data_IF_808978328565
#
_entry.id   IF_808978328565
#
_cell.length_a   1.000
_cell.length_b   1.000
_cell.length_c   1.000
_cell.angle_alpha   90.00
_cell.angle_beta   90.00
_cell.angle_gamma   90.00
#
_symmetry.space_group_name_H-M   'P 1'
#
loop_
_entity.id
_entity.type
_entity.pdbx_description
1 polymer ?
#
# COMPACT_ATOMS: atom_id res chain seq x y z
N UNK A 1 3.43 27.46 -29.67
CA UNK A 1 3.41 26.72 -28.06
C UNK A 1 4.11 25.29 -28.12
N UNK A 2 4.94 25.21 -27.49
CA UNK A 2 5.70 23.91 -27.15
C UNK A 2 4.86 22.81 -27.06
N UNK A 3 4.87 22.09 -26.78
CA UNK A 3 4.26 20.57 -26.21
C UNK A 3 5.13 19.56 -25.86
N UNK A 4 4.70 19.09 -24.74
CA UNK A 4 5.44 18.28 -23.53
C UNK A 4 6.50 17.09 -24.52
N UNK A 5 5.60 16.58 -25.32
CA UNK A 5 6.05 15.60 -26.67
C UNK A 5 7.33 15.67 -27.30
N UNK A 6 6.73 17.20 -27.57
CA UNK A 6 8.18 18.05 -28.50
C UNK A 6 9.73 17.73 -27.46
N UNK A 7 9.12 18.43 -25.85
CA UNK A 7 10.65 18.78 -25.37
C UNK A 7 11.32 17.13 -24.83
N UNK A 8 10.25 16.32 -24.74
CA UNK A 8 10.68 14.87 -24.23
C UNK A 8 11.40 14.13 -25.57
N UNK A 9 10.77 14.53 -26.91
CA UNK A 9 12.13 14.00 -27.88
C UNK A 9 13.26 15.03 -28.13
N UNK A 10 13.21 15.98 -27.38
CA UNK A 10 14.38 16.76 -27.50
C UNK A 10 15.39 16.26 -26.30
N UNK A 11 15.30 15.77 -25.79
CA UNK A 11 16.00 14.83 -24.46
C UNK A 11 16.08 13.69 -24.75
N UNK A 12 15.23 12.70 -25.67
CA UNK A 12 15.89 11.34 -25.60
C UNK A 12 17.02 11.60 -27.11
N UNK A 13 16.82 12.47 -28.13
CA UNK A 13 17.80 12.98 -29.16
C UNK A 13 19.24 13.32 -28.36
N UNK A 14 18.98 14.28 -27.43
CA UNK A 14 20.54 14.25 -26.68
C UNK A 14 21.10 13.24 -25.75
N UNK A 15 20.56 12.57 -25.84
CA UNK A 15 20.66 11.12 -25.09
C UNK A 15 21.50 9.90 -26.08
N UNK A 16 20.66 10.30 -26.95
CA UNK A 16 21.11 9.34 -28.52
C UNK A 16 22.55 9.80 -28.99
N UNK A 17 22.55 11.65 -29.07
CA UNK A 17 23.66 12.08 -29.48
C UNK A 17 24.53 12.75 -28.43
N UNK A 18 24.92 12.48 -28.10
CA UNK A 18 26.22 12.67 -26.85
C UNK A 18 27.25 14.04 -27.82
N UNK A 19 28.09 13.45 -29.04
CA UNK A 19 28.34 14.59 -29.85
C UNK A 19 27.20 15.78 -30.53
N UNK A 20 26.31 15.84 -30.25
CA UNK A 20 25.40 16.76 -30.27
C UNK A 20 24.88 16.78 -31.69
N UNK A 21 23.57 18.15 -31.55
CA UNK A 21 23.10 18.38 -32.95
C UNK A 21 22.47 19.73 -33.23
N UNK A 22 22.33 20.02 -34.40
CA UNK A 22 22.37 21.38 -35.06
C UNK A 22 20.85 21.62 -35.56
N UNK A 23 20.48 23.16 -34.71
CA UNK A 23 18.98 23.33 -34.98
C UNK A 23 17.99 22.84 -35.92
N UNK A 24 18.59 22.93 -37.41
CA UNK A 24 18.51 22.42 -38.68
C UNK A 24 18.12 20.84 -38.46
N UNK A 25 18.66 20.13 -37.96
CA UNK A 25 18.55 18.63 -37.55
C UNK A 25 17.55 18.22 -36.53
N UNK A 26 17.79 19.07 -35.21
CA UNK A 26 16.78 19.12 -34.33
C UNK A 26 15.27 19.36 -35.01
N UNK A 27 15.32 20.42 -35.90
CA UNK A 27 14.02 20.91 -36.60
C UNK A 27 13.33 19.66 -37.40
N UNK A 28 14.41 18.96 -37.70
CA UNK A 28 13.99 18.14 -39.23
C UNK A 28 13.14 16.56 -38.23
N UNK A 29 13.92 16.32 -37.39
CA UNK A 29 13.60 14.99 -36.26
C UNK A 29 12.35 15.21 -35.08
N UNK A 30 12.06 16.77 -34.84
CA UNK A 30 10.79 17.12 -34.39
C UNK A 30 9.38 17.51 -35.15
N UNK A 31 9.72 17.51 -36.58
CA UNK A 31 8.31 17.68 -37.39
C UNK A 31 8.50 19.63 -37.39
N UNK A 32 9.44 20.35 -36.77
CA UNK A 32 8.82 21.45 -36.52
C UNK A 32 9.54 22.34 -36.90
N UNK A 33 9.30 23.76 -36.34
CA UNK A 33 9.91 25.15 -36.85
C UNK A 33 11.12 25.62 -36.06
N UNK A 34 12.06 26.17 -36.55
CA UNK A 34 13.28 26.37 -35.95
C UNK A 34 13.11 26.87 -34.61
N UNK A 35 12.66 28.52 -34.67
CA UNK A 35 11.60 28.85 -33.86
C UNK A 35 10.86 27.84 -32.71
N UNK A 36 10.61 26.92 -32.96
CA UNK A 36 9.62 26.38 -32.14
C UNK A 36 10.52 25.56 -31.00
N UNK A 37 11.20 24.86 -31.63
CA UNK A 37 13.25 24.01 -31.75
C UNK A 37 13.48 25.11 -30.19
N UNK A 38 13.78 26.59 -30.66
CA UNK A 38 14.47 26.89 -30.06
C UNK A 38 13.74 27.44 -28.70
N UNK A 39 12.20 28.01 -28.86
CA UNK A 39 11.45 27.72 -27.97
C UNK A 39 11.87 26.64 -27.05
N UNK A 40 11.70 25.55 -26.88
CA UNK A 40 11.83 23.88 -26.53
C UNK A 40 12.93 24.01 -25.92
N UNK A 41 14.08 24.34 -26.27
CA UNK A 41 15.33 24.17 -25.90
C UNK A 41 15.46 25.24 -24.59
N UNK A 42 14.72 26.39 -25.03
CA UNK A 42 14.88 27.55 -23.74
C UNK A 42 14.01 26.80 -22.32
N UNK A 43 12.74 25.89 -23.27
CA UNK A 43 11.85 25.49 -21.71
C UNK A 43 12.63 24.38 -21.33
N UNK A 44 13.72 23.50 -22.09
CA UNK A 44 14.70 22.41 -21.46
C UNK A 44 15.66 22.80 -20.30
N UNK A 45 16.33 24.30 -20.56
CA UNK A 45 17.40 25.13 -19.66
C UNK A 45 16.52 25.47 -18.59
N UNK A 46 15.56 26.29 -18.84
CA UNK A 46 15.01 27.30 -17.75
C UNK A 46 13.49 26.67 -16.89
N UNK A 47 12.91 25.64 -17.23
CA UNK A 47 11.99 24.77 -16.43
C UNK A 47 12.71 23.46 -16.08
N UNK A 48 13.03 22.86 -16.34
CA UNK A 48 13.92 21.59 -16.67
C UNK A 48 15.27 21.72 -15.88
N UNK A 49 15.85 22.48 -15.91
CA UNK A 49 17.25 22.81 -15.33
C UNK A 49 18.44 21.75 -16.19
N UNK A 50 17.92 21.38 -17.33
CA UNK A 50 18.40 20.90 -18.41
C UNK A 50 19.96 20.72 -18.51
N UNK A 51 21.72 19.94 -18.32
CA UNK A 51 22.32 20.50 -18.46
C UNK A 51 22.57 20.54 -20.34
N UNK A 52 22.10 21.52 -20.81
CA UNK A 52 22.05 22.04 -22.32
C UNK A 52 23.43 22.68 -22.55
N UNK A 53 24.07 22.83 -23.35
CA UNK A 53 25.25 23.74 -23.67
C UNK A 53 24.94 23.64 -25.49
N UNK A 54 25.55 25.37 -25.60
CA UNK A 54 25.52 25.32 -27.53
C UNK A 54 27.15 25.99 -27.56
N UNK A 55 27.53 25.15 -28.17
CA UNK A 55 29.35 25.01 -29.18
C UNK A 55 29.14 26.24 -30.00
N UNK A 56 29.18 27.11 -29.85
CA UNK A 56 28.79 28.58 -30.92
C UNK A 56 29.99 28.36 -32.24
N UNK A 57 31.52 27.25 -32.38
CA UNK A 57 32.07 27.09 -33.17
C UNK A 57 31.41 25.81 -34.06
N UNK A 58 31.09 24.80 -33.32
CA UNK A 58 30.28 23.93 -34.20
C UNK A 58 28.72 24.10 -34.64
N UNK A 59 28.43 24.98 -33.84
CA UNK A 59 26.58 25.11 -33.76
C UNK A 59 26.05 24.10 -33.51
N UNK A 60 26.81 23.28 -32.68
CA UNK A 60 25.65 21.74 -31.92
C UNK A 60 25.20 22.70 -30.12
N UNK A 61 24.28 21.65 -30.18
CA UNK A 61 23.70 22.05 -29.34
C UNK A 61 23.49 20.02 -28.29
N UNK A 62 24.16 20.13 -27.08
CA UNK A 62 24.76 18.86 -26.80
C UNK A 62 24.62 19.13 -24.84
N UNK A 63 24.51 18.14 -24.40
CA UNK A 63 24.07 17.81 -22.73
C UNK A 63 25.20 17.67 -22.46
N UNK A 64 26.05 18.42 -20.84
CA UNK A 64 27.53 18.12 -20.75
C UNK A 64 27.54 16.60 -20.27
N UNK A 65 28.97 16.48 -20.93
CA UNK A 65 28.91 14.86 -20.45
C UNK A 65 29.35 14.24 -19.58
N UNK A 66 29.50 14.92 -18.68
CA UNK A 66 29.55 14.69 -17.07
C UNK A 66 28.12 14.60 -16.23
N UNK A 67 27.31 15.22 -17.33
CA UNK A 67 25.49 15.37 -16.80
C UNK A 67 24.64 14.61 -17.58
N UNK A 68 25.23 14.05 -18.88
CA UNK A 68 24.79 12.70 -19.68
C UNK A 68 23.77 11.53 -19.39
N UNK A 69 24.66 11.07 -17.80
CA UNK A 69 23.90 9.64 -17.65
C UNK A 69 22.77 10.20 -16.23
N UNK A 70 23.15 11.19 -15.35
CA UNK A 70 22.64 11.49 -14.42
C UNK A 70 20.97 12.49 -14.45
N UNK A 71 21.10 12.97 -15.75
CA UNK A 71 20.04 14.36 -16.09
C UNK A 71 19.04 13.44 -16.42
N UNK A 72 17.68 13.35 -16.06
CA UNK A 72 16.12 12.62 -16.26
C UNK A 72 15.44 14.35 -16.42
N UNK A 73 14.50 14.18 -17.35
CA UNK A 73 13.42 15.33 -17.24
C UNK A 73 12.72 14.70 -15.88
N UNK A 74 12.27 15.86 -14.83
CA UNK A 74 11.54 15.73 -13.84
C UNK A 74 9.72 15.56 -14.41
N UNK A 75 9.53 14.68 -14.28
CA UNK A 75 8.12 14.70 -14.13
C UNK A 75 7.72 14.14 -15.98
N UNK A 76 8.70 13.86 -16.90
CA UNK A 76 8.22 13.78 -18.06
C UNK A 76 8.95 12.40 -18.65
N UNK A 77 10.00 12.08 -17.23
CA UNK A 77 10.87 10.58 -17.91
C UNK A 77 10.69 9.67 -16.65
N UNK A 78 10.32 8.43 -17.02
CA UNK A 78 10.58 7.79 -15.73
C UNK A 78 12.06 6.97 -16.08
N UNK A 79 12.69 7.09 -15.07
CA UNK A 79 13.99 5.62 -15.05
C UNK A 79 14.02 4.79 -15.43
N UNK A 80 14.52 3.93 -15.35
CA UNK A 80 14.62 2.55 -15.29
C UNK A 80 14.48 1.84 -13.74
N UNK A 81 15.23 2.64 -12.64
CA UNK A 81 14.84 2.16 -11.37
C UNK A 81 13.46 2.24 -10.84
N UNK A 82 12.91 3.39 -11.38
CA UNK A 82 11.23 4.52 -10.90
C UNK A 82 10.22 3.73 -11.86
N UNK A 83 10.25 2.80 -13.06
CA UNK A 83 9.83 2.06 -13.99
C UNK A 83 9.66 0.66 -13.59
N UNK A 84 10.82 -0.18 -12.84
CA UNK A 84 11.00 -1.22 -11.80
C UNK A 84 9.88 -1.06 -10.28
N UNK A 85 10.29 0.16 -9.95
CA UNK A 85 9.10 0.65 -8.72
C UNK A 85 8.09 0.60 -8.94
N UNK A 86 7.36 1.41 -10.16
CA UNK A 86 5.92 1.58 -10.46
C UNK A 86 5.64 -0.17 -11.11
N UNK A 87 6.16 -1.13 -11.41
CA UNK A 87 5.76 -2.46 -11.83
C UNK A 87 5.85 -3.00 -10.39
N UNK A 88 6.49 -3.40 -9.36
CA UNK A 88 6.59 -3.68 -8.24
C UNK A 88 5.34 -3.24 -7.41
N UNK A 89 4.61 -2.42 -6.96
CA UNK A 89 3.63 -1.85 -7.21
C UNK A 89 2.44 -2.31 -7.57
N UNK A 90 2.49 -2.32 -8.97
CA UNK A 90 1.10 -3.07 -9.58
C UNK A 90 1.15 -4.26 -9.00
N UNK A 91 2.32 -4.91 -9.45
CA UNK A 91 1.88 -6.40 -8.48
C UNK A 91 1.56 -6.51 -7.60
N UNK A 92 1.67 -5.70 -6.28
CA UNK A 92 1.87 -5.73 -5.21
C UNK A 92 -0.07 -5.32 -5.27
N UNK A 93 -0.27 -4.68 -5.87
CA UNK A 93 -2.02 -4.01 -6.14
C UNK A 93 -2.89 -5.35 -6.68
N UNK A 94 -2.39 -5.88 -7.44
CA UNK A 94 -3.15 -6.91 -8.25
C UNK A 94 -3.03 -8.13 -7.28
N UNK A 95 -1.71 -8.42 -6.08
CA UNK A 95 -1.93 -9.13 -5.40
C UNK A 95 -2.97 -9.17 -3.88
N UNK A 96 -2.98 -8.29 -3.39
CA UNK A 96 -3.72 -7.20 -2.52
C UNK A 96 -5.22 -7.25 -3.14
N UNK A 97 -5.57 -7.13 -4.26
CA UNK A 97 -6.96 -7.26 -5.08
C UNK A 97 -7.43 -8.89 -4.93
N UNK A 98 -8.88 -9.15 -4.61
CA UNK A 98 -9.52 -10.18 -4.23
C UNK A 98 -9.87 -10.70 -5.27
N UNK A 99 -10.39 -10.84 -6.72
CA UNK A 99 -10.55 -10.93 -7.95
C UNK A 99 -10.71 -10.71 -8.83
N UNK A 100 -10.67 -9.29 -8.90
CA UNK A 100 -11.09 -8.58 -10.16
C UNK A 100 -10.27 -7.16 -10.24
N UNK A 101 -8.66 -6.84 -11.03
CA UNK A 101 -8.62 -5.89 -10.74
C UNK A 101 -9.42 -4.44 -11.82
N UNK A 102 -10.35 -3.31 -10.92
CA UNK A 102 -10.69 -2.62 -11.62
C UNK A 102 -10.15 -2.10 -13.26
N UNK A 103 -11.11 -1.79 -14.32
CA UNK A 103 -11.08 -1.63 -15.43
C UNK A 103 -10.18 -0.42 -15.45
N UNK A 104 -9.87 0.70 -14.24
CA UNK A 104 -9.16 1.77 -13.91
C UNK A 104 -7.24 0.97 -13.76
N UNK A 105 -7.39 -0.36 -12.44
CA UNK A 105 -6.32 -0.97 -12.34
C UNK A 105 -5.61 -1.29 -13.97
N UNK A 106 -6.30 -2.36 -14.35
CA UNK A 106 -6.15 -3.04 -15.67
C UNK A 106 -5.09 -1.98 -16.41
N UNK A 107 -6.31 -0.88 -16.75
CA UNK A 107 -5.40 0.53 -17.97
C UNK A 107 -4.62 0.95 -17.25
N UNK A 108 -4.22 1.54 -16.22
CA UNK A 108 -2.66 1.87 -15.67
C UNK A 108 -1.92 0.77 -15.70
N UNK A 109 -2.00 -0.58 -15.63
CA UNK A 109 -1.21 -1.87 -15.39
C UNK A 109 -0.51 -1.71 -17.34
N UNK A 110 -1.73 -1.56 -18.48
CA UNK A 110 -1.36 -1.52 -19.66
C UNK A 110 -0.27 -0.39 -19.86
N UNK A 111 -0.63 0.94 -19.29
CA UNK A 111 0.24 2.13 -19.10
C UNK A 111 1.33 1.72 -19.47
N UNK A 112 1.87 1.40 -17.73
CA UNK A 112 2.85 1.43 -17.32
C UNK A 112 3.73 0.37 -17.99
N UNK A 113 3.16 -1.40 -18.38
CA UNK A 113 3.91 -1.86 -19.89
C UNK A 113 4.58 -1.27 -20.98
N UNK A 114 3.03 -0.25 -21.07
CA UNK A 114 3.91 0.45 -22.48
C UNK A 114 5.00 1.32 -22.38
N UNK A 115 4.84 1.45 -21.14
CA UNK A 115 5.80 2.54 -20.89
C UNK A 115 7.29 1.84 -20.31
N UNK A 116 7.16 0.56 -19.65
CA UNK A 116 8.42 -0.79 -19.97
C UNK A 116 9.02 -0.87 -21.01
N UNK A 117 7.99 -0.97 -21.58
CA UNK A 117 8.67 -1.73 -23.22
C UNK A 117 9.25 -0.54 -23.96
N UNK A 118 8.64 0.72 -24.01
CA UNK A 118 9.40 1.72 -24.63
C UNK A 118 10.95 2.12 -24.04
N UNK A 119 11.40 1.48 -22.97
CA UNK A 119 12.39 1.75 -22.39
C UNK A 119 12.94 0.18 -22.53
N UNK A 120 12.71 -0.42 -23.10
CA UNK A 120 13.66 -1.66 -23.66
C UNK A 120 13.93 -2.50 -22.34
N UNK A 121 12.88 -2.30 -21.55
CA UNK A 121 12.81 -3.48 -20.64
C UNK A 121 11.60 -4.43 -20.47
N UNK A 122 11.78 -5.98 -20.04
CA UNK A 122 11.04 -6.69 -20.43
C UNK A 122 9.98 -6.66 -18.77
N UNK A 123 8.42 -7.07 -19.26
CA UNK A 123 7.65 -7.36 -17.91
C UNK A 123 7.97 -8.78 -17.22
N UNK A 124 7.85 -9.73 -18.10
CA UNK A 124 8.63 -10.57 -17.34
C UNK A 124 9.81 -10.78 -16.65
N UNK A 125 10.44 -10.68 -17.07
CA UNK A 125 11.86 -9.79 -15.76
C UNK A 125 11.78 -9.54 -14.70
N UNK A 126 10.64 -8.63 -14.64
CA UNK A 126 10.22 -7.42 -13.24
C UNK A 126 9.22 -8.04 -12.56
N UNK A 127 8.41 -9.04 -13.52
CA UNK A 127 6.95 -9.64 -12.32
C UNK A 127 7.12 -10.77 -11.86
N UNK A 128 8.68 -12.09 -12.06
CA UNK A 128 8.79 -13.45 -12.47
C UNK A 128 9.38 -13.16 -10.63
N UNK A 129 10.52 -12.27 -10.56
CA UNK A 129 11.37 -12.11 -9.20
C UNK A 129 10.88 -11.47 -8.06
N UNK A 130 9.60 -10.56 -8.55
CA UNK A 130 9.55 -10.40 -6.91
C UNK A 130 7.77 -10.57 -6.75
N UNK A 131 7.44 -11.78 -5.92
CA UNK A 131 5.96 -12.24 -5.90
C UNK A 131 5.59 -12.00 -4.39
N UNK A 132 4.24 -11.81 -3.99
CA UNK A 132 3.78 -11.56 -2.79
C UNK A 132 2.91 -13.04 -3.21
N UNK A 133 3.44 -13.64 -1.90
CA UNK A 133 2.37 -15.24 -1.44
C UNK A 133 1.71 -14.85 0.19
N UNK A 134 0.50 -14.27 -0.48
CA UNK A 134 -0.57 -14.84 0.67
C UNK A 134 -1.25 -16.15 0.70
N UNK A 135 -0.82 -16.80 1.93
CA UNK A 135 -1.07 -18.35 2.30
C UNK A 135 -2.53 -18.40 1.87
N UNK A 136 -3.75 -17.60 2.22
CA UNK A 136 -5.12 -17.80 1.72
C UNK A 136 -5.62 -16.66 1.23
N UNK A 137 -5.92 -16.57 -0.11
CA UNK A 137 -7.03 -15.42 -0.38
C UNK A 137 -8.43 -15.59 -0.22
N UNK A 138 -8.73 -14.37 0.50
CA UNK A 138 -10.55 -14.96 0.46
C UNK A 138 -11.43 -14.34 -0.56
N UNK A 139 -12.06 -14.86 -1.12
CA UNK A 139 -12.93 -14.09 -2.55
C UNK A 139 -13.81 -12.81 -1.53
N UNK A 140 -13.65 -11.72 -1.76
CA UNK A 140 -14.55 -10.68 -1.16
C UNK A 140 -15.07 -10.35 -2.04
N UNK A 141 -16.72 -10.18 -1.86
CA UNK A 141 -17.81 -9.37 -3.27
C UNK A 141 -17.41 -8.38 -3.78
N UNK A 142 -16.98 -8.21 -4.86
CA UNK A 142 -16.57 -7.13 -5.96
C UNK A 142 -17.50 -5.55 -5.80
N UNK A 143 -18.45 -6.36 -5.83
CA UNK A 143 -20.02 -5.41 -5.47
C UNK A 143 -19.96 -4.53 -3.94
N UNK A 144 -19.79 -5.42 -2.96
CA UNK A 144 -19.44 -4.77 -1.99
C UNK A 144 -18.50 -3.84 -1.56
N UNK A 145 -17.09 -4.06 -2.12
CA UNK A 145 -16.04 -3.30 -2.06
C UNK A 145 -16.11 -2.17 -2.98
N UNK A 146 -16.69 -2.15 -4.34
CA UNK A 146 -16.84 -1.05 -4.89
C UNK A 146 -17.99 -0.18 -4.48
N UNK A 147 -19.66 -0.92 -3.41
CA UNK A 147 -20.04 0.49 -2.61
C UNK A 147 -19.74 1.03 -1.46
N UNK A 148 -18.54 0.33 -1.15
CA UNK A 148 -17.57 0.65 -0.02
C UNK A 148 -17.11 1.75 -0.24
N UNK A 149 -15.77 1.65 -1.13
CA UNK A 149 -14.82 2.25 -1.99
C UNK A 149 -15.70 3.45 -2.44
N UNK A 150 -17.11 3.63 -2.91
CA UNK A 150 -17.33 4.17 -4.39
C UNK A 150 -18.09 5.56 -2.46
N UNK A 151 -18.64 5.07 -1.68
CA UNK A 151 -19.32 6.04 -0.21
C UNK A 151 -18.00 6.55 0.23
N UNK A 152 -17.08 6.07 0.23
CA UNK A 152 -15.51 6.42 1.46
C UNK A 152 -15.33 7.45 0.24
N UNK A 153 -15.03 7.69 -0.69
CA UNK A 153 -14.38 8.57 -1.95
C UNK A 153 -15.33 9.99 -1.88
N UNK A 154 -16.60 9.80 -1.89
CA UNK A 154 -17.82 10.38 -2.26
C UNK A 154 -18.01 11.07 -0.50
N UNK A 155 -17.66 10.50 0.26
CA UNK A 155 -18.10 11.16 1.79
C UNK A 155 -19.38 10.86 1.95
N UNK A 156 -19.82 9.71 1.48
CA UNK A 156 -21.52 9.39 1.92
C UNK A 156 -21.83 8.46 2.76
N UNK A 157 -22.98 8.42 3.66
CA UNK A 157 -23.01 7.26 4.48
C UNK A 157 -23.26 5.79 3.97
N UNK A 158 -23.59 5.07 4.17
CA UNK A 158 -23.76 3.43 3.99
C UNK A 158 -24.49 3.13 4.97
N UNK A 159 -25.45 2.45 4.42
CA UNK A 159 -26.63 1.38 4.82
C UNK A 159 -25.91 -0.50 4.84
N UNK A 160 -25.05 -0.99 6.01
CA UNK A 160 -24.74 -2.20 6.09
C UNK A 160 -25.84 -3.19 6.58
N UNK A 161 -26.22 -4.68 5.78
CA UNK A 161 -26.64 -5.69 6.36
C UNK A 161 -25.52 -6.34 6.46
N UNK A 162 -24.89 -6.79 7.59
CA UNK A 162 -23.80 -6.97 8.70
C UNK A 162 -24.06 -8.20 9.45
N UNK A 163 -23.31 -9.48 9.02
CA UNK A 163 -23.62 -10.71 9.96
C UNK A 163 -21.98 -10.79 11.15
N UNK A 164 -22.56 -10.20 12.62
CA UNK A 164 -21.79 -10.14 13.24
C UNK A 164 -21.14 -11.83 13.56
N UNK A 165 -20.41 -12.00 14.64
CA UNK A 165 -19.59 -13.62 14.63
C UNK A 165 -20.29 -14.60 15.51
N UNK A 166 -21.08 -14.34 16.10
CA UNK A 166 -22.06 -14.99 16.50
C UNK A 166 -23.84 -15.00 15.83
N UNK A 167 -23.52 -14.66 14.28
CA UNK A 167 -24.69 -15.41 13.31
C UNK A 167 -25.65 -14.37 12.92
N UNK A 168 -25.99 -13.34 14.16
CA UNK A 168 -26.66 -11.88 14.00
C UNK A 168 -26.76 -11.06 12.98
N UNK A 169 -27.87 -11.06 12.51
CA UNK A 169 -27.89 -10.21 11.46
C UNK A 169 -28.13 -8.59 11.87
N UNK A 170 -28.06 -7.72 11.37
CA UNK A 170 -28.08 -6.20 11.45
C UNK A 170 -27.70 -5.82 10.34
N UNK A 171 -28.67 -4.36 10.12
CA UNK A 171 -28.99 -3.02 9.88
C UNK A 171 -28.02 -2.16 10.42
N UNK A 172 -26.88 -1.29 9.59
CA UNK A 172 -26.08 -0.15 10.63
C UNK A 172 -26.12 0.86 9.18
N UNK A 173 -26.23 1.99 9.43
CA UNK A 173 -26.13 2.93 8.99
C UNK A 173 -24.50 3.62 9.54
N UNK A 174 -23.79 3.66 8.51
CA UNK A 174 -22.18 4.05 9.14
C UNK A 174 -21.89 5.20 7.89
N UNK A 175 -20.93 5.94 8.46
CA UNK A 175 -20.06 6.43 7.61
C UNK A 175 -18.57 6.34 7.40
N UNK A 176 -18.17 5.72 6.42
CA UNK A 176 -17.18 5.23 5.82
C UNK A 176 -15.71 6.18 6.41
N UNK A 177 -14.84 5.70 7.19
CA UNK A 177 -13.36 6.43 6.61
C UNK A 177 -12.09 6.28 6.16
N UNK A 178 -11.97 4.68 7.00
CA UNK A 178 -10.73 3.95 5.72
C UNK A 178 -10.99 2.64 5.80
N UNK A 179 -10.97 1.98 4.37
CA UNK A 179 -10.30 0.73 3.85
C UNK A 179 -9.39 0.42 4.63
N UNK A 180 -9.02 -0.62 5.24
CA UNK A 180 -7.84 -1.52 5.66
C UNK A 180 -7.55 -2.68 5.38
N UNK A 181 -6.66 -3.24 4.47
CA UNK A 181 -6.40 -4.49 4.11
C UNK A 181 -5.37 -5.09 5.20
N UNK A 182 -5.69 -6.49 6.36
CA UNK A 182 -5.16 -6.76 7.13
C UNK A 182 -5.33 -8.37 7.44
N UNK A 183 -3.92 -8.86 7.46
CA UNK A 183 -4.27 -10.63 7.06
C UNK A 183 -4.81 -10.89 6.17
N UNK A 184 -5.21 -10.63 5.00
CA UNK A 184 -5.52 -11.42 3.87
C UNK A 184 -7.06 -10.95 3.93
N UNK A 185 -7.56 -10.03 4.64
CA UNK A 185 -8.87 -9.78 4.76
C UNK A 185 -9.22 -8.10 4.43
N UNK A 186 -10.59 -7.68 4.08
CA UNK A 186 -10.12 -5.93 4.02
C UNK A 186 -11.48 -5.62 5.17
N UNK A 187 -11.35 -4.99 5.39
CA UNK A 187 -12.09 -4.01 6.60
C UNK A 187 -12.11 -2.44 6.33
N UNK A 188 -13.41 -2.39 6.82
CA UNK A 188 -13.93 -0.56 7.17
C UNK A 188 -13.73 -0.40 8.16
N UNK A 189 -13.28 1.03 8.40
CA UNK A 189 -13.22 1.58 9.67
C UNK A 189 -14.36 2.29 9.65
N UNK A 190 -15.53 2.76 10.00
CA UNK A 190 -16.23 3.63 10.13
C UNK A 190 -16.67 4.35 11.29
N UNK A 191 -17.73 5.12 11.36
CA UNK A 191 -18.57 5.55 12.70
C UNK A 191 -19.96 4.82 12.31
N UNK A 192 -19.91 4.03 13.46
CA UNK A 192 -21.59 3.77 13.57
C UNK A 192 -22.67 4.24 13.99
N UNK A 193 -23.27 4.63 12.92
CA UNK A 193 -24.60 5.65 13.87
C UNK A 193 -25.14 5.25 14.78
N UNK A 194 -25.67 3.90 14.83
CA UNK A 194 -26.43 3.15 15.83
C UNK A 194 -25.39 2.94 17.26
N UNK A 195 -24.01 2.82 17.21
CA UNK A 195 -23.44 2.26 18.22
C UNK A 195 -22.92 3.90 18.83
N UNK A 196 -22.68 4.65 17.93
CA UNK A 196 -22.19 6.19 18.83
C UNK A 196 -20.81 5.82 18.80
N UNK A 197 -20.14 5.11 18.09
CA UNK A 197 -18.12 4.80 17.92
C UNK A 197 -17.90 4.55 16.45
N UNK A 198 -16.31 4.94 17.10
CA UNK A 198 -15.68 4.03 15.42
C UNK A 198 -15.84 2.52 15.61
N UNK A 199 -16.04 1.97 14.13
CA UNK A 199 -16.21 0.51 14.70
C UNK A 199 -15.20 0.38 12.91
N UNK A 200 -15.03 -1.24 13.16
CA UNK A 200 -14.12 -2.05 12.41
C UNK A 200 -15.05 -3.24 11.78
N UNK A 201 -15.31 -3.22 10.13
CA UNK A 201 -16.70 -4.39 9.48
C UNK A 201 -15.86 -5.00 8.78
N UNK A 202 -15.65 -5.93 8.35
CA UNK A 202 -15.00 -7.47 8.02
C UNK A 202 -16.21 -7.03 6.72
N UNK A 203 -15.50 -6.86 5.24
CA UNK A 203 -15.93 -6.77 3.93
C UNK A 203 -16.57 -8.26 4.02
N UNK A 204 -15.70 -9.44 4.02
CA UNK A 204 -16.52 -10.38 4.43
C UNK A 204 -17.58 -10.76 4.69
N UNK A 205 -18.31 -10.26 5.56
CA UNK A 205 -19.67 -10.82 6.32
C UNK A 205 -20.43 -9.48 5.99
N UNK A 206 -20.30 -8.53 5.01
CA UNK A 206 -20.88 -7.48 4.62
C UNK A 206 -22.05 -8.32 3.64
N UNK A 207 -23.67 -8.59 3.46
CA UNK A 207 -24.02 -9.67 2.70
C UNK A 207 -24.77 -7.93 1.84
N UNK A 208 -25.02 -6.94 2.05
CA UNK A 208 -25.42 -6.14 0.95
C UNK A 208 -24.84 -4.68 1.94
N UNK A 209 -24.59 -3.92 0.59
CA UNK A 209 -23.93 -2.39 0.83
C UNK A 209 -24.71 -1.62 0.05
N UNK A 210 -25.36 -0.33 0.43
CA UNK A 210 -25.80 0.68 -0.49
C UNK A 210 -25.82 1.83 0.18
N UNK A 211 -25.41 2.80 -0.94
CA UNK A 211 -24.93 4.35 -0.51
C UNK A 211 -26.31 5.01 -0.16
N UNK A 212 -26.03 6.30 1.40
CA UNK A 212 -27.07 7.14 1.72
C UNK A 212 -26.72 8.16 1.02
N UNK A 213 -28.37 8.88 1.09
CA UNK A 213 -27.78 10.24 0.45
C UNK A 213 -26.88 11.53 1.24
N UNK A 214 -27.22 10.84 2.85
CA UNK A 214 -26.32 11.41 3.84
C UNK A 214 -25.10 11.82 3.96
N UNK A 215 -24.36 13.23 3.90
CA UNK A 215 -23.20 12.67 4.36
C UNK A 215 -22.49 12.39 5.16
N UNK A 216 -21.47 11.26 4.86
CA UNK A 216 -20.32 10.62 5.98
C UNK A 216 -19.91 11.94 7.65
N UNK A 217 -19.88 10.90 8.52
CA UNK A 217 -19.45 12.01 9.12
C UNK A 217 -17.80 11.76 9.32
N UNK A 218 -17.02 12.79 9.56
CA UNK A 218 -15.40 13.11 9.04
C UNK A 218 -15.29 12.99 10.67
N UNK A 219 -13.90 11.88 10.75
CA UNK A 219 -12.82 12.53 11.65
C UNK A 219 -11.80 13.20 11.21
N UNK A 220 -10.99 14.04 11.93
CA UNK A 220 -9.23 14.21 12.04
C UNK A 220 -8.70 13.03 11.85
N UNK A 221 -7.28 13.07 11.13
CA UNK A 221 -6.32 12.38 10.75
C UNK A 221 -5.55 11.93 12.19
N UNK A 222 -5.60 12.49 13.42
CA UNK A 222 -5.03 11.84 14.52
C UNK A 222 -6.18 11.63 15.78
N UNK A 223 -7.43 12.04 15.35
CA UNK A 223 -8.37 11.03 15.88
C UNK A 223 -8.53 9.58 15.27
N UNK A 224 -8.31 9.20 14.07
CA UNK A 224 -8.10 7.98 13.20
C UNK A 224 -7.01 6.92 13.82
N UNK A 225 -5.71 7.92 13.80
CA UNK A 225 -4.55 7.17 14.10
C UNK A 225 -4.71 6.78 15.44
N UNK A 226 -4.99 7.86 16.47
CA UNK A 226 -5.60 7.15 17.69
C UNK A 226 -6.49 6.17 18.07
N UNK A 227 -6.98 6.00 17.13
CA UNK A 227 -8.17 4.62 16.89
C UNK A 227 -7.57 3.15 16.64
N UNK A 228 -6.56 3.82 15.58
CA UNK A 228 -5.27 2.10 15.09
C UNK A 228 -4.63 2.18 16.07
N UNK A 229 -3.58 2.97 16.20
CA UNK A 229 -2.31 2.85 17.29
C UNK A 229 -2.58 2.19 18.65
N UNK A 230 -3.56 2.60 19.18
CA UNK A 230 -4.38 2.19 20.62
C UNK A 230 -4.04 0.22 20.52
N UNK A 231 -4.06 -0.14 19.35
CA UNK A 231 -4.53 -1.20 19.57
C UNK A 231 -3.89 -2.47 18.98
N UNK A 232 -3.35 -3.86 19.51
CA UNK A 232 -2.65 -4.80 19.03
C UNK A 232 -3.82 -5.51 17.75
N UNK A 233 -3.65 -5.15 16.80
CA UNK A 233 -4.54 -6.05 15.01
C UNK A 233 -5.62 -5.10 14.82
N UNK A 234 -6.46 -5.47 14.35
CA UNK A 234 -7.45 -4.78 13.97
C UNK A 234 -8.56 -4.53 14.77
N UNK A 235 -8.57 -4.90 15.11
CA UNK A 235 -9.95 -4.71 17.00
C UNK A 235 -9.83 -3.91 18.00
N UNK A 236 -10.24 -2.81 17.76
CA UNK A 236 -10.87 -1.56 18.94
C UNK A 236 -11.45 -1.91 19.57
N UNK A 237 -11.00 -1.31 20.87
CA UNK A 237 -11.91 -1.18 22.32
C UNK A 237 -11.42 -1.77 22.98
N UNK A 238 -12.53 -1.23 24.24
CA UNK A 238 -11.36 -1.85 25.51
C UNK A 238 -10.72 -1.16 26.57
N UNK A 239 -9.97 -1.17 27.82
CA UNK A 239 -8.87 -0.63 27.99
C UNK A 239 -7.68 -1.26 27.68
N UNK A 240 -6.98 -0.63 27.04
CA UNK A 240 -5.41 -1.41 26.93
C UNK A 240 -4.46 -1.63 28.68
N UNK A 241 -4.40 -3.14 27.91
CA UNK A 241 -3.75 -3.85 28.65
C UNK A 241 -2.49 -4.55 28.80
N UNK A 242 -1.29 -4.98 29.42
CA UNK A 242 -0.15 -5.32 29.13
C UNK A 242 -0.18 -6.99 29.09
N UNK A 243 0.02 -7.33 28.43
CA UNK A 243 0.76 -9.07 28.08
C UNK A 243 2.15 -9.15 28.40
N UNK A 244 2.25 -9.88 29.30
CA UNK A 244 3.76 -10.08 30.21
C UNK A 244 3.76 -11.44 29.64
N UNK A 245 4.61 -11.80 28.56
CA UNK A 245 4.69 -12.95 27.53
C UNK A 245 6.26 -13.75 27.76
N UNK A 246 6.67 -14.36 27.77
CA UNK A 246 7.70 -15.48 27.76
C UNK A 246 8.00 -16.40 26.31
N UNK A 247 8.96 -16.20 25.85
CA UNK A 247 8.97 -16.94 24.91
C UNK A 247 10.58 -17.95 25.11
N UNK A 248 10.04 -19.06 24.60
CA UNK A 248 11.10 -20.46 24.58
C UNK A 248 12.09 -20.23 23.46
N UNK A 249 12.94 -20.84 23.84
CA UNK A 249 14.12 -21.15 22.83
C UNK A 249 13.66 -21.10 21.05
N UNK A 250 12.92 -22.24 21.04
CA UNK A 250 12.01 -22.28 19.89
C UNK A 250 11.60 -21.39 18.92
N UNK A 251 11.19 -20.54 19.69
CA UNK A 251 10.17 -19.34 19.14
C UNK A 251 10.81 -17.66 18.99
N UNK A 252 11.90 -17.79 20.46
CA UNK A 252 12.43 -16.15 20.88
C UNK A 252 12.84 -15.52 19.62
N UNK A 253 13.80 -16.31 18.85
CA UNK A 253 14.53 -15.35 17.49
C UNK A 253 13.85 -14.95 16.53
N UNK A 254 12.58 -15.71 16.09
CA UNK A 254 11.58 -15.46 15.58
C UNK A 254 10.63 -13.91 15.93
N UNK A 255 10.09 -14.40 17.42
CA UNK A 255 9.31 -13.11 18.09
C UNK A 255 10.01 -11.81 18.31
N UNK A 256 11.66 -12.11 18.36
CA UNK A 256 12.73 -11.02 18.27
C UNK A 256 12.48 -10.14 17.42
N UNK A 257 12.47 -10.71 16.08
CA UNK A 257 12.99 -9.92 15.08
C UNK A 257 11.42 -9.27 14.49
N UNK A 258 10.29 -9.56 15.21
CA UNK A 258 8.72 -8.92 14.71
C UNK A 258 8.39 -7.89 15.89
N UNK A 259 8.17 -6.53 14.74
CA UNK A 259 7.22 -5.40 15.53
C UNK A 259 5.89 -5.79 15.90
N UNK A 260 5.54 -6.31 16.95
CA UNK A 260 4.85 -6.86 17.48
C UNK A 260 3.46 -5.26 17.60
N UNK A 261 4.02 -4.05 18.36
CA UNK A 261 3.02 -3.17 18.98
C UNK A 261 4.35 -2.06 18.75
N UNK A 262 3.98 -1.03 18.41
CA UNK A 262 5.28 -0.26 18.27
C UNK A 262 5.74 0.42 19.84
N UNK A 263 4.63 0.41 21.07
CA UNK A 263 5.21 0.54 22.27
C UNK A 263 5.39 -1.01 23.03
N UNK A 264 5.55 -2.35 22.46
CA UNK A 264 5.61 -3.14 22.72
C UNK A 264 7.65 -3.35 23.15
N UNK A 265 7.86 -4.10 24.40
CA UNK A 265 9.09 -3.89 25.07
C UNK A 265 9.71 -5.20 25.24
N UNK A 266 10.95 -5.31 24.11
CA UNK A 266 11.19 -7.21 24.69
C UNK A 266 12.83 -6.70 25.09
N UNK A 267 13.13 -7.62 26.05
CA UNK A 267 14.41 -8.01 26.66
C UNK A 267 14.58 -9.71 26.37
N UNK A 268 16.00 -9.97 26.26
CA UNK A 268 16.46 -11.10 26.46
C UNK A 268 16.91 -11.47 27.70
N UNK A 269 16.66 -12.35 27.95
CA UNK A 269 16.93 -13.67 29.69
C UNK A 269 17.54 -14.67 29.04
N UNK A 270 18.98 -14.43 28.56
CA UNK A 270 19.73 -16.00 28.45
C UNK A 270 19.15 -16.47 26.86
N UNK A 271 18.48 -17.53 26.59
CA UNK A 271 18.50 -18.06 25.44
C UNK A 271 16.54 -17.98 25.32
N UNK A 272 16.06 -17.24 26.20
CA UNK A 272 14.56 -16.83 26.29
C UNK A 272 14.74 -15.35 25.85
N UNK A 273 13.42 -15.28 25.36
CA UNK A 273 12.92 -13.50 25.05
C UNK A 273 11.54 -13.25 25.68
N UNK A 274 11.43 -12.23 26.25
CA UNK A 274 10.51 -11.71 27.49
C UNK A 274 9.73 -10.42 26.78
N UNK A 275 8.78 -10.15 25.92
CA UNK A 275 7.73 -9.42 25.69
C UNK A 275 6.88 -8.95 26.56
N UNK A 276 6.88 -7.42 26.86
CA UNK A 276 5.70 -6.58 27.25
C UNK A 276 5.02 -5.95 26.44
N UNK A 277 3.68 -6.64 25.98
CA UNK A 277 2.63 -6.09 24.28
C UNK A 277 1.27 -5.73 25.45
N UNK A 278 1.24 -4.40 24.84
CA UNK A 278 -0.11 -4.10 24.77
C UNK A 278 -1.27 -4.48 23.58
N UNK A 279 -1.84 -4.44 24.55
CA UNK A 279 -2.95 -4.71 23.58
C UNK A 279 -4.92 -4.49 24.05
N UNK A 280 -5.98 -4.56 23.65
CA UNK A 280 -7.00 -4.21 23.78
C UNK A 280 -8.12 -5.50 23.69
N UNK A 281 -7.78 -6.02 22.57
CA UNK A 281 -8.74 -7.11 22.53
C UNK A 281 -7.94 -8.38 22.42
N UNK A 282 -8.10 -9.69 23.09
CA UNK A 282 -7.74 -10.82 23.09
C UNK A 282 -7.75 -11.64 22.27
N UNK A 283 -8.64 -11.10 21.24
CA UNK A 283 -8.84 -12.75 20.21
C UNK A 283 -7.69 -12.41 18.80
N UNK A 284 -7.19 -11.75 18.41
CA UNK A 284 -6.00 -11.67 17.58
C UNK A 284 -4.77 -11.93 17.89
N UNK A 285 -5.08 -11.35 19.51
CA UNK A 285 -3.56 -11.94 20.43
C UNK A 285 -3.21 -13.39 20.82
N UNK A 286 -4.33 -14.23 21.06
CA UNK A 286 -4.44 -15.38 21.68
C UNK A 286 -4.42 -16.18 19.92
N UNK A 287 -4.70 -15.54 18.88
CA UNK A 287 -4.41 -16.45 17.65
C UNK A 287 -3.21 -16.73 17.41
N UNK A 288 -2.42 -15.52 17.70
CA UNK A 288 -0.97 -15.40 17.07
C UNK A 288 -0.17 -16.13 18.22
N UNK A 289 -0.20 -16.28 19.67
CA UNK A 289 0.14 -16.69 21.12
C UNK A 289 -0.01 -18.45 20.34
N UNK A 290 -1.33 -18.69 20.18
CA UNK A 290 -1.23 -20.13 19.63
C UNK A 290 -0.69 -20.64 18.23
N UNK A 291 -0.16 -19.77 17.25
CA UNK A 291 0.57 -20.27 16.36
C UNK A 291 2.41 -20.66 17.23
N UNK A 292 2.84 -20.19 18.28
CA UNK A 292 4.11 -20.43 18.55
C UNK A 292 4.26 -21.68 20.01
N UNK A 293 2.62 -22.12 19.69
CA UNK A 293 2.75 -23.56 21.04
C UNK A 293 3.54 -24.37 20.63
N UNK A 294 4.40 -25.19 21.11
CA UNK A 294 3.98 -25.12 22.23
C UNK A 294 5.22 -23.78 23.61
N UNK A 295 6.27 -23.23 22.44
CA UNK A 295 7.23 -22.23 22.91
C UNK A 295 6.81 -20.51 23.39
N UNK A 296 5.37 -20.52 23.65
CA UNK A 296 4.99 -19.40 24.59
C UNK A 296 4.33 -19.32 25.94
N UNK A 297 4.65 -19.18 26.87
CA UNK A 297 4.28 -18.78 27.76
C UNK A 297 3.63 -17.71 28.39
N UNK A 298 2.32 -17.24 29.09
CA UNK A 298 1.63 -16.26 29.13
C UNK A 298 2.10 -15.97 31.12
N UNK A 299 2.58 -15.07 31.30
CA UNK A 299 2.86 -14.55 32.63
C UNK A 299 1.78 -13.90 33.10
N UNK A 300 1.14 -12.91 32.61
CA UNK A 300 0.42 -11.89 33.20
C UNK A 300 -0.40 -11.78 31.80
N UNK A 301 -1.60 -10.87 31.53
CA UNK A 301 -2.73 -10.83 32.76
C UNK A 301 -3.20 -12.59 32.83
N UNK A 302 -3.96 -13.17 33.97
CA UNK A 302 -4.28 -14.47 34.32
C UNK A 302 -5.59 -14.63 33.33
N UNK A 303 -6.31 -13.63 33.11
CA UNK A 303 -7.47 -13.84 31.95
C UNK A 303 -6.86 -14.39 30.64
N UNK A 304 -6.16 -13.77 30.21
CA UNK A 304 -5.32 -13.84 29.08
C UNK A 304 -4.72 -15.64 28.93
N UNK A 305 -4.15 -15.75 30.05
CA UNK A 305 -3.94 -17.35 30.29
C UNK A 305 -4.46 -18.55 30.20
N UNK A 306 -5.92 -18.36 30.82
CA UNK A 306 -6.73 -18.95 30.98
C UNK A 306 -7.54 -18.95 29.91
N UNK A 307 -7.69 -17.72 28.74
CA UNK A 307 -8.35 -17.89 27.70
C UNK A 307 -7.73 -19.06 26.76
N UNK A 308 -6.37 -18.63 26.62
CA UNK A 308 -5.40 -19.06 26.52
C UNK A 308 -5.12 -21.02 26.52
N UNK A 309 -5.21 -21.14 27.46
CA UNK A 309 -5.57 -22.70 27.87
C UNK A 309 -6.70 -23.10 27.76
N UNK A 310 -7.71 -22.51 27.57
CA UNK A 310 -9.01 -23.40 26.85
C UNK A 310 -9.01 -23.77 25.98
N UNK A 311 -8.56 -22.51 25.13
CA UNK A 311 -7.94 -23.50 23.73
C UNK A 311 -7.40 -24.46 22.90
N UNK A 312 -6.53 -24.15 23.84
CA UNK A 312 -5.51 -25.51 23.58
C UNK A 312 -6.43 -27.10 24.32
N UNK A 313 -7.11 -26.85 25.29
CA UNK A 313 -7.99 -27.86 25.80
C UNK A 313 -8.85 -28.44 25.14
N UNK A 314 -9.31 -27.33 24.15
CA UNK A 314 -10.73 -27.75 22.89
C UNK A 314 -10.34 -28.24 22.05
N UNK A 315 -9.20 -27.52 21.52
CA UNK A 315 -8.69 -28.08 20.44
C UNK A 315 -7.76 -29.72 20.94
N UNK A 316 -7.22 -29.83 21.76
CA UNK A 316 -6.52 -31.28 22.44
C UNK A 316 -8.02 -31.93 22.61
N UNK A 317 -9.54 -31.52 23.14
CA UNK A 317 -10.88 -32.43 23.20
C UNK A 317 -11.22 -32.50 21.90
N UNK A 318 -11.46 -32.24 20.61
CA UNK A 318 -11.57 -31.87 19.49
C UNK A 318 -11.16 -33.02 18.47
N UNK A 319 -9.47 -33.17 19.12
CA UNK A 319 -8.74 -33.78 18.24
C UNK A 319 -8.07 -35.32 18.96
N UNK A 320 -8.64 -35.63 19.79
CA UNK A 320 -9.36 -36.83 20.33
C UNK A 320 -10.20 -38.02 19.44
#
# INVERSE_FOLDING_TARGET
MVTTDQVQRLHSLFKKHPEGLNLMTLAAELAASPSVVKEALQQLTEQYQAPLSYNSDTRLYAYFTEALEAFELPGVSLSATELRGMVAVVNLLNDLNPGHSSDELNQLQRQIETLVVTHGLTIDDLGQRIRLLSPTKRQINNYIYQQVSDALFTRKQLNLHYVASDQSISERAVSPQTLVHYRDQWYLDAWCHKRQQLRTFMLSRINSAYQLNDAAREFSREELEQHFHSNYGIFSGGETQIAELRFMPGAAHLVAQQQWHPDAKGQWHGDEYHLNLPYNDDRELLRDLLSYAPHVIINDPEELKNAYKKRLQEALSRNR
#
